data_IF_733182640018
#
_entry.id   IF_733182640018
#
_cell.length_a   1.000
_cell.length_b   1.000
_cell.length_c   1.000
_cell.angle_alpha   90.00
_cell.angle_beta   90.00
_cell.angle_gamma   90.00
#
_symmetry.space_group_name_H-M   'P 1'
#
loop_
_entity.id
_entity.type
_entity.pdbx_description
1 polymer ?
#
# COMPACT_ATOMS: atom_id res chain seq x y z
N UNK A 1 7.01 10.68 -10.66
CA UNK A 1 8.43 10.23 -10.79
C UNK A 1 7.65 8.37 -10.61
N UNK A 2 8.74 7.58 -11.71
CA UNK A 2 8.83 6.60 -11.99
C UNK A 2 9.82 5.75 -12.03
N UNK A 3 11.13 6.10 -11.30
CA UNK A 3 12.20 5.78 -11.65
C UNK A 3 12.69 5.35 -10.27
N UNK A 4 13.34 4.59 -9.79
CA UNK A 4 14.22 3.84 -8.72
C UNK A 4 15.21 4.85 -8.68
N UNK A 5 15.92 4.62 -9.65
CA UNK A 5 17.51 5.22 -10.03
C UNK A 5 17.19 6.85 -9.59
N UNK A 6 16.36 7.45 -10.01
CA UNK A 6 16.36 9.00 -9.89
C UNK A 6 15.92 8.90 -8.48
N UNK A 7 14.95 8.34 -7.80
CA UNK A 7 14.80 8.53 -6.35
C UNK A 7 16.10 7.88 -5.74
N UNK A 8 16.74 7.34 -5.95
CA UNK A 8 17.65 7.24 -5.22
C UNK A 8 19.19 8.16 -5.26
N UNK A 9 19.28 8.47 -6.89
CA UNK A 9 20.27 9.72 -7.24
C UNK A 9 19.94 10.91 -6.14
N UNK A 10 18.69 11.42 -5.89
CA UNK A 10 18.20 12.61 -5.36
C UNK A 10 18.34 11.99 -3.58
N UNK A 11 18.69 10.87 -3.37
CA UNK A 11 18.27 10.49 -1.75
C UNK A 11 19.45 11.45 -1.41
N UNK A 12 19.61 11.91 0.00
CA UNK A 12 20.91 12.32 0.50
C UNK A 12 21.84 11.48 1.38
N UNK A 13 21.29 10.00 1.30
CA UNK A 13 22.07 8.86 1.77
C UNK A 13 22.30 8.10 1.09
N UNK A 14 23.64 7.20 1.03
CA UNK A 14 23.99 6.47 0.34
C UNK A 14 22.99 4.80 0.25
N UNK A 15 22.09 4.97 0.06
CA UNK A 15 21.20 4.18 -0.25
C UNK A 15 21.65 2.55 -1.01
N UNK A 16 22.12 3.27 -2.01
CA UNK A 16 22.85 2.03 -3.05
C UNK A 16 23.89 0.94 -2.24
N UNK A 17 24.65 1.45 -1.42
CA UNK A 17 25.61 0.76 -0.24
C UNK A 17 24.97 -0.39 0.66
N UNK A 18 23.76 0.58 1.12
CA UNK A 18 22.91 -0.33 2.42
C UNK A 18 21.91 -1.28 1.56
N UNK A 19 21.42 -1.23 0.20
CA UNK A 19 20.77 -2.00 -0.52
C UNK A 19 21.53 -3.26 -1.10
N UNK A 20 22.57 -3.01 -1.13
CA UNK A 20 23.64 -4.03 -1.71
C UNK A 20 24.40 -5.10 -0.54
N UNK A 21 24.45 -4.14 0.33
CA UNK A 21 24.96 -4.93 1.87
C UNK A 21 24.18 -5.70 2.53
N UNK A 22 22.55 -5.28 2.16
CA UNK A 22 21.46 -6.08 2.88
C UNK A 22 21.01 -5.39 4.01
N UNK A 23 21.88 -4.23 4.44
CA UNK A 23 22.30 -3.42 5.85
C UNK A 23 20.84 -3.46 6.78
N UNK A 24 20.62 -4.36 7.73
CA UNK A 24 19.35 -5.17 8.51
C UNK A 24 18.85 -3.70 9.01
N UNK A 25 19.93 -2.40 9.44
CA UNK A 25 19.78 -0.70 10.16
C UNK A 25 19.16 -0.19 8.42
N UNK A 26 19.70 -0.49 7.67
CA UNK A 26 18.94 0.43 6.75
C UNK A 26 17.06 0.69 6.25
N UNK A 27 16.66 1.37 6.92
CA UNK A 27 14.79 1.46 6.22
C UNK A 27 15.22 2.09 4.75
N UNK A 28 15.33 0.69 3.89
CA UNK A 28 14.98 1.10 2.25
C UNK A 28 13.69 0.69 1.84
N UNK A 29 12.67 1.20 2.90
CA UNK A 29 11.46 1.21 2.51
C UNK A 29 11.40 2.26 1.46
N UNK A 30 11.45 3.48 1.33
CA UNK A 30 11.46 4.50 0.21
C UNK A 30 11.39 3.51 -0.96
N UNK A 31 12.64 2.82 -1.32
CA UNK A 31 12.62 2.38 -2.67
C UNK A 31 12.18 0.57 -3.36
N UNK A 32 12.01 0.39 -1.53
CA UNK A 32 11.18 -0.94 -2.24
C UNK A 32 9.75 -0.92 -2.46
N UNK A 33 9.08 0.31 -2.10
CA UNK A 33 8.17 1.10 -2.00
C UNK A 33 7.81 2.00 -3.00
N UNK A 34 8.83 2.29 -3.95
CA UNK A 34 8.60 3.07 -5.36
C UNK A 34 9.01 2.00 -6.37
N UNK A 35 9.64 0.61 -6.23
CA UNK A 35 9.90 -0.37 -6.70
C UNK A 35 8.74 -1.05 -7.02
N UNK A 36 7.61 -1.67 -6.15
CA UNK A 36 6.38 -1.89 -6.42
C UNK A 36 5.57 -1.16 -7.03
N UNK A 37 5.89 0.08 -6.42
CA UNK A 37 4.95 1.21 -7.74
C UNK A 37 5.16 1.01 -8.59
N UNK A 38 6.32 1.06 -9.41
CA UNK A 38 6.99 1.14 -10.91
C UNK A 38 6.10 -0.38 -11.46
N UNK A 39 6.05 -1.34 -10.82
CA UNK A 39 5.74 -3.07 -11.05
C UNK A 39 4.00 -2.76 -11.41
N UNK A 40 3.35 -1.98 -9.92
CA UNK A 40 2.03 -1.62 -10.38
C UNK A 40 1.59 -1.19 -11.45
N UNK A 41 2.09 0.14 -11.88
CA UNK A 41 2.19 0.83 -12.83
C UNK A 41 2.34 0.02 -13.76
N UNK A 42 3.11 -0.50 -14.25
CA UNK A 42 3.46 -0.92 -15.56
C UNK A 42 2.32 -1.89 -15.91
N UNK A 43 1.65 -2.63 -14.84
CA UNK A 43 0.71 -3.22 -14.77
C UNK A 43 -0.64 -2.56 -15.06
N UNK A 44 -0.83 -1.08 -15.17
CA UNK A 44 -1.76 0.06 -15.89
C UNK A 44 -2.74 -0.18 -14.48
N UNK A 45 -2.19 -0.25 -12.98
CA UNK A 45 -2.88 -0.34 -12.09
C UNK A 45 -2.59 1.43 -11.45
N UNK A 46 -4.27 2.21 -11.29
CA UNK A 46 -4.36 3.71 -11.02
C UNK A 46 -3.58 3.11 -8.88
N UNK A 47 -2.62 4.17 -8.98
CA UNK A 47 -1.83 3.92 -7.53
C UNK A 47 -3.10 5.08 -6.58
N UNK A 48 -3.25 4.52 -5.20
CA UNK A 48 -3.88 5.40 -4.18
C UNK A 48 -3.26 5.17 -2.82
N UNK A 49 -2.72 6.50 -2.00
CA UNK A 49 -2.52 6.02 -1.13
C UNK A 49 -3.34 6.01 0.16
N UNK A 50 -3.42 5.73 1.35
CA UNK A 50 -4.31 6.05 2.37
C UNK A 50 -3.59 6.29 3.87
N UNK A 51 -3.74 7.80 4.13
CA UNK A 51 -3.17 7.68 5.61
C UNK A 51 -4.63 8.49 6.57
N UNK A 52 -4.20 8.37 7.52
CA UNK A 52 -5.26 8.71 8.66
C UNK A 52 -4.49 10.48 9.44
N UNK A 53 -4.86 11.17 8.79
CA UNK A 53 -4.36 12.63 9.42
C UNK A 53 -4.13 12.62 10.71
N UNK A 54 -4.62 12.19 12.22
CA UNK A 54 -4.35 12.13 13.12
C UNK A 54 -4.26 10.72 14.00
N UNK A 55 -3.22 9.81 13.04
CA UNK A 55 -2.88 8.37 13.43
C UNK A 55 -1.89 8.16 12.35
N UNK A 56 -1.04 7.07 13.08
CA UNK A 56 -0.12 6.39 12.34
C UNK A 56 -0.18 5.61 11.75
N UNK A 57 -1.35 5.51 11.13
CA UNK A 57 -2.37 4.44 9.89
C UNK A 57 -2.23 4.98 8.63
N UNK A 58 -0.95 3.95 7.92
CA UNK A 58 -0.83 4.39 6.51
C UNK A 58 -1.44 2.85 6.06
N UNK A 59 -1.12 3.37 4.45
CA UNK A 59 -1.85 2.04 3.85
C UNK A 59 -0.59 2.46 2.56
N UNK A 60 0.35 1.28 2.06
CA UNK A 60 1.13 2.49 0.79
C UNK A 60 0.40 2.21 -0.24
N UNK A 61 -0.49 0.95 -0.50
CA UNK A 61 -1.10 1.22 -1.59
C UNK A 61 -2.78 0.64 -1.63
N UNK A 62 -3.70 1.32 -2.35
CA UNK A 62 -5.25 0.65 -2.56
C UNK A 62 -5.48 0.46 -4.00
N UNK A 63 -5.59 -0.35 -4.30
CA UNK A 63 -5.69 -0.69 -5.85
C UNK A 63 -7.23 -1.89 -6.23
N UNK A 64 -7.77 -1.43 -7.35
CA UNK A 64 -8.51 -2.56 -7.89
C UNK A 64 -8.55 -3.87 -8.55
N UNK A 65 -8.08 -5.05 -8.08
CA UNK A 65 -7.18 -6.10 -8.36
C UNK A 65 -8.63 -7.21 -8.68
N UNK A 66 -8.74 -6.97 -9.84
CA UNK A 66 -9.65 -8.01 -10.56
C UNK A 66 -11.12 -7.83 -9.74
N UNK A 67 -11.79 -6.15 -9.31
CA UNK A 67 -13.18 -6.06 -8.98
C UNK A 67 -12.98 -5.97 -7.64
N UNK A 68 -11.86 -6.34 -7.32
CA UNK A 68 -11.76 -6.25 -5.75
C UNK A 68 -11.08 -5.30 -5.51
N UNK A 69 -11.36 -4.37 -3.99
CA UNK A 69 -10.65 -2.82 -3.41
C UNK A 69 -9.31 -3.76 -2.60
N UNK A 70 -8.51 -3.70 -2.55
CA UNK A 70 -7.03 -4.64 -1.86
C UNK A 70 -6.23 -3.67 -1.92
N UNK A 71 -6.20 -3.58 -0.49
CA UNK A 71 -4.95 -2.78 -0.06
C UNK A 71 -3.48 -3.84 0.48
N UNK A 72 -2.55 -2.94 0.41
CA UNK A 72 -1.29 -3.55 0.49
C UNK A 72 -0.80 -2.23 1.09
N UNK A 73 0.26 -3.47 1.98
CA UNK A 73 1.52 -2.87 2.40
C UNK A 73 2.94 -3.35 2.13
N UNK A 74 3.89 -2.62 1.98
CA UNK A 74 5.62 -3.22 1.70
C UNK A 74 6.22 -2.96 2.87
N UNK A 75 6.90 -4.36 3.08
CA UNK A 75 8.04 -4.31 3.89
C UNK A 75 9.42 -4.70 3.41
N UNK A 76 10.53 -4.10 3.79
CA UNK A 76 11.80 -3.88 3.42
C UNK A 76 12.65 -4.73 4.26
N UNK A 77 11.75 -4.46 5.53
CA UNK A 77 12.55 -5.66 6.65
C UNK A 77 11.86 -6.76 7.18
N UNK A 78 12.66 -7.23 7.77
CA UNK A 78 11.95 -8.60 8.30
C UNK A 78 10.70 -8.46 9.25
N UNK A 79 10.48 -7.44 9.47
CA UNK A 79 9.77 -6.93 10.81
C UNK A 79 8.29 -7.48 10.19
N UNK A 80 7.81 -8.73 10.13
CA UNK A 80 6.46 -9.15 10.12
C UNK A 80 5.04 -8.67 10.64
N UNK A 81 5.17 -7.26 11.52
CA UNK A 81 3.50 -6.95 11.62
C UNK A 81 2.66 -6.03 10.80
N UNK A 82 1.83 -5.81 10.53
CA UNK A 82 1.21 -5.19 9.31
C UNK A 82 -0.32 -4.77 10.35
N UNK A 83 0.04 -4.04 11.61
CA UNK A 83 -0.71 -3.78 12.28
C UNK A 83 -2.21 -3.14 11.91
N UNK A 84 -1.51 -2.05 11.17
CA UNK A 84 -2.65 -0.82 9.83
C UNK A 84 -3.61 -1.66 8.81
N UNK A 85 -2.15 -2.23 7.92
CA UNK A 85 -3.41 -3.50 7.17
C UNK A 85 -4.03 -4.24 7.97
N UNK A 86 -3.78 -4.71 8.63
CA UNK A 86 -4.56 -5.74 9.37
C UNK A 86 -6.27 -5.02 9.87
N UNK A 87 -6.04 -3.75 10.18
CA UNK A 87 -7.03 -2.64 11.09
C UNK A 87 -7.76 -2.63 9.90
N UNK A 88 -7.39 -2.23 8.94
CA UNK A 88 -8.19 -1.46 7.76
C UNK A 88 -9.08 -2.56 7.52
N UNK A 89 -8.09 -4.09 7.18
CA UNK A 89 -9.14 -5.31 6.45
C UNK A 89 -9.97 -5.48 7.38
N UNK A 90 -9.81 -5.92 8.63
CA UNK A 90 -10.96 -6.08 9.39
C UNK A 90 -11.82 -5.61 10.18
N UNK A 91 -11.73 -4.16 10.18
CA UNK A 91 -12.65 -3.38 10.43
C UNK A 91 -13.45 -2.60 8.88
N UNK A 92 -13.22 -2.52 8.18
CA UNK A 92 -13.91 -1.68 7.44
C UNK A 92 -14.92 -2.29 6.40
N UNK A 93 -14.66 -3.65 6.27
CA UNK A 93 -15.05 -4.58 5.19
C UNK A 93 -15.27 -4.36 3.88
N UNK A 94 -14.82 -3.08 3.76
CA UNK A 94 -15.02 -2.46 2.33
C UNK A 94 -13.48 -2.96 1.41
N UNK A 95 -12.36 -3.12 2.31
CA UNK A 95 -11.38 -3.82 1.63
C UNK A 95 -11.43 -5.14 1.68
N UNK A 96 -11.94 -6.19 0.20
CA UNK A 96 -12.17 -7.10 0.11
C UNK A 96 -11.19 -7.81 -0.27
N UNK A 97 -9.48 -7.41 -0.22
CA UNK A 97 -8.16 -8.39 0.21
C UNK A 97 -7.06 -7.17 0.82
N UNK A 98 -6.43 -8.37 1.46
CA UNK A 98 -5.31 -7.47 2.42
C UNK A 98 -4.17 -8.40 1.68
N UNK A 99 -3.10 -7.64 1.29
CA UNK A 99 -1.52 -8.04 0.50
C UNK A 99 -0.94 -7.21 1.22
N UNK A 100 0.13 -8.00 1.97
CA UNK A 100 1.48 -8.09 2.46
C UNK A 100 2.57 -8.34 1.44
N UNK A 101 3.38 -7.62 1.20
CA UNK A 101 4.76 -7.20 0.02
C UNK A 101 5.87 -7.47 0.96
N UNK A 102 6.49 -8.57 1.40
CA UNK A 102 8.08 -8.78 2.23
C UNK A 102 8.97 -9.91 1.47
N UNK A 103 10.15 -9.59 2.04
CA UNK A 103 11.07 -10.99 1.99
C UNK A 103 10.51 -12.46 2.38
N UNK A 104 9.84 -13.14 1.71
CA UNK A 104 9.42 -14.62 1.91
C UNK A 104 8.60 -15.28 0.99
N UNK A 105 7.95 -16.48 0.97
CA UNK A 105 7.31 -17.09 0.22
C UNK A 105 5.98 -16.68 0.33
N UNK A 106 4.67 -17.29 -0.29
CA UNK A 106 3.49 -16.72 -0.90
C UNK A 106 2.83 -17.76 -0.06
N UNK A 107 2.09 -17.13 1.07
CA UNK A 107 0.58 -18.06 1.99
C UNK A 107 -0.18 -16.86 2.11
N UNK A 108 -1.34 -17.20 2.80
CA UNK A 108 -2.31 -16.47 3.51
C UNK A 108 -2.46 -17.07 4.73
N UNK A 109 -2.55 -15.92 5.64
CA UNK A 109 -2.55 -15.98 7.34
C UNK A 109 -3.88 -16.27 7.78
N UNK A 110 -3.91 -16.53 9.21
CA UNK A 110 -4.92 -16.92 9.76
C UNK A 110 -5.96 -15.87 9.62
N UNK A 111 -5.51 -14.88 9.72
CA UNK A 111 -6.47 -13.28 9.66
C UNK A 111 -7.02 -13.16 7.79
N UNK A 112 -6.17 -13.85 7.45
CA UNK A 112 -6.90 -13.63 5.57
C UNK A 112 -5.85 -13.17 4.88
N UNK A 113 -5.35 -12.51 5.18
CA UNK A 113 -3.50 -11.38 4.53
C UNK A 113 -2.85 -12.04 3.79
N UNK A 114 -2.75 -11.72 2.53
CA UNK A 114 -2.29 -12.83 1.62
C UNK A 114 -0.84 -12.17 1.26
N UNK A 115 0.38 -12.97 2.15
CA UNK A 115 1.50 -12.46 1.73
C UNK A 115 1.94 -13.29 0.32
N UNK A 116 3.05 -11.95 -0.10
CA UNK A 116 3.92 -12.21 -1.46
C UNK A 116 5.33 -11.48 -1.46
N UNK A 117 6.01 -12.58 -2.30
CA UNK A 117 7.35 -12.10 -2.09
C UNK A 117 7.04 -10.26 -3.06
N UNK A 118 8.15 -9.73 -2.60
CA UNK A 118 8.34 -8.52 -2.66
C UNK A 118 7.88 -7.96 -4.95
N UNK A 119 8.40 -8.92 -5.32
CA UNK A 119 8.54 -8.96 -6.69
C UNK A 119 7.12 -9.20 -7.15
N UNK A 120 6.77 -10.07 -6.34
CA UNK A 120 5.04 -11.11 -6.37
C UNK A 120 4.40 -10.10 -7.69
N UNK A 121 4.29 -9.02 -7.43
CA UNK A 121 3.52 -7.99 -7.89
C UNK A 121 3.39 -7.86 -9.56
N UNK A 122 4.59 -8.30 -10.07
CA UNK A 122 4.95 -8.37 -11.52
C UNK A 122 4.33 -9.29 -11.76
N UNK A 123 3.68 -10.27 -11.35
CA UNK A 123 3.12 -11.37 -11.42
C UNK A 123 1.56 -11.44 -11.79
N UNK A 124 0.90 -10.19 -11.27
CA UNK A 124 -0.46 -9.59 -10.82
C UNK A 124 -0.96 -10.00 -12.27
N UNK A 125 -2.45 -9.89 -13.03
CA UNK A 125 -2.86 -9.59 -14.09
C UNK A 125 -2.90 -8.14 -13.94
N UNK A 126 -3.14 -7.66 -15.67
CA UNK A 126 -2.52 -6.67 -15.87
C UNK A 126 -3.96 -5.91 -15.39
N UNK A 127 -4.26 -4.93 -15.31
CA UNK A 127 -5.90 -4.14 -14.40
C UNK A 127 -6.17 -4.20 -15.70
N UNK A 128 -7.54 -4.77 -15.65
CA UNK A 128 -8.50 -4.94 -16.61
C UNK A 128 -9.58 -4.02 -16.13
N UNK A 129 -9.74 -3.85 -15.11
CA UNK A 129 -10.71 -2.61 -14.78
C UNK A 129 -10.50 -0.88 -15.01
N UNK A 130 -11.09 -0.60 -16.16
CA UNK A 130 -11.08 1.10 -15.94
C UNK A 130 -11.40 1.52 -14.84
N UNK A 131 -11.22 1.91 -13.60
CA UNK A 131 -11.17 2.93 -12.90
C UNK A 131 -12.13 1.86 -12.19
N UNK A 132 -11.95 2.03 -10.46
CA UNK A 132 -13.29 2.00 -9.64
C UNK A 132 -14.46 2.84 -10.36
N UNK A 133 -15.94 2.43 -10.50
CA UNK A 133 -16.88 2.87 -11.05
C UNK A 133 -16.94 4.74 -10.70
N UNK A 134 -18.36 5.30 -10.95
CA UNK A 134 -18.30 6.54 -11.08
C UNK A 134 -17.41 7.17 -9.61
N UNK A 135 -16.89 8.65 -9.52
CA UNK A 135 -16.76 9.26 -8.12
C UNK A 135 -17.34 8.86 -6.50
N UNK A 136 -18.67 8.34 -7.14
CA UNK A 136 -19.71 8.10 -5.68
C UNK A 136 -19.24 6.78 -4.79
N UNK A 137 -18.15 6.03 -5.97
CA UNK A 137 -17.62 5.34 -4.80
C UNK A 137 -16.79 5.12 -4.04
N UNK A 138 -15.75 6.39 -4.47
CA UNK A 138 -14.64 7.15 -3.42
C UNK A 138 -15.53 7.84 -2.22
N UNK A 139 -16.60 8.47 -2.29
CA UNK A 139 -17.52 8.98 -1.52
C UNK A 139 -17.86 8.35 -0.58
N UNK A 140 -18.28 7.21 -0.87
CA UNK A 140 -18.99 5.70 0.00
C UNK A 140 -17.65 5.59 0.63
N UNK A 141 -16.25 5.16 0.03
CA UNK A 141 -15.01 4.23 0.82
C UNK A 141 -14.35 5.70 1.86
N UNK A 142 -14.22 7.08 1.06
CA UNK A 142 -14.13 7.90 1.95
C UNK A 142 -15.27 7.71 3.65
N UNK A 143 -16.75 7.87 3.22
CA UNK A 143 -17.49 8.02 4.60
C UNK A 143 -17.40 6.53 5.43
N UNK A 144 -16.99 5.37 4.46
CA UNK A 144 -16.42 3.83 5.72
C UNK A 144 -15.66 4.16 6.34
N UNK A 145 -14.31 5.14 5.49
CA UNK A 145 -13.29 4.76 6.51
C UNK A 145 -13.67 6.05 7.62
N UNK A 146 -14.35 7.27 7.62
CA UNK A 146 -14.46 8.31 8.75
C UNK A 146 -14.81 7.72 9.89
N UNK A 147 -15.56 6.83 9.61
CA UNK A 147 -16.39 6.10 10.93
C UNK A 147 -15.41 5.36 11.79
N UNK A 148 -14.13 4.69 11.23
CA UNK A 148 -13.37 4.34 11.76
C UNK A 148 -12.63 5.43 13.10
N UNK A 149 -12.99 6.85 13.02
CA UNK A 149 -12.59 7.74 13.62
C UNK A 149 -13.55 8.16 14.67
N UNK A 150 -14.53 7.32 15.24
CA UNK A 150 -14.76 7.79 16.53
C UNK A 150 -16.09 8.82 15.95
N UNK A 151 -16.80 8.90 16.37
CA UNK A 151 -17.79 9.75 16.32
C UNK A 151 -17.58 11.36 16.63
N UNK A 152 -16.41 12.00 17.02
CA UNK A 152 -15.84 12.81 17.20
C UNK A 152 -14.75 13.77 16.84
N UNK A 153 -14.48 13.01 16.02
CA UNK A 153 -13.22 13.67 15.25
C UNK A 153 -13.62 15.23 14.43
N UNK A 154 -13.08 16.43 14.83
CA UNK A 154 -13.38 17.51 14.17
C UNK A 154 -13.27 17.28 12.71
N UNK A 155 -14.11 18.51 11.94
CA UNK A 155 -14.29 18.61 10.53
C UNK A 155 -13.25 18.80 9.82
N UNK A 156 -11.52 19.28 10.48
CA UNK A 156 -10.55 19.02 9.87
C UNK A 156 -9.72 17.75 9.60
N UNK A 157 -10.63 16.68 10.22
CA UNK A 157 -10.25 15.20 9.65
C UNK A 157 -10.01 14.80 8.30
N UNK A 158 -9.35 15.72 7.13
CA UNK A 158 -9.50 15.52 6.09
C UNK A 158 -8.85 14.33 5.66
N UNK A 159 -9.64 13.08 5.52
CA UNK A 159 -9.31 11.65 4.55
C UNK A 159 -8.95 12.57 3.22
N UNK A 160 -7.20 12.24 3.26
CA UNK A 160 -6.49 12.09 1.53
C UNK A 160 -6.19 11.23 1.37
N UNK A 161 -7.39 10.79 0.12
CA UNK A 161 -7.02 9.57 -0.65
C UNK A 161 -6.13 10.41 -2.02
N UNK A 162 -4.84 10.78 -1.39
CA UNK A 162 -4.09 10.69 -2.37
C UNK A 162 -3.77 10.53 -3.80
N UNK A 163 -4.32 10.61 -5.17
CA UNK A 163 -3.51 9.95 -6.21
C UNK A 163 -1.83 10.23 -6.30
N UNK A 164 -1.42 9.08 -7.05
CA UNK A 164 0.07 8.67 -7.34
C UNK A 164 0.27 9.29 -8.34
#
# INVERSE_FOLDING_TARGET
>A
LADTGILMALSEENIEGTIVNRDPLANNGMVMENAVACALRSKGYTLRYYEKTNSTLEINFVVNLQGSITAMEVKSGRKKKSKSLKMVFTTTHTVGRAIKLSEGNVFKDENGVEHYPLFGVCFFPDASYSDLGPIDYMDDLKGRLRMIGGKDAPDESRIALKRL
#
